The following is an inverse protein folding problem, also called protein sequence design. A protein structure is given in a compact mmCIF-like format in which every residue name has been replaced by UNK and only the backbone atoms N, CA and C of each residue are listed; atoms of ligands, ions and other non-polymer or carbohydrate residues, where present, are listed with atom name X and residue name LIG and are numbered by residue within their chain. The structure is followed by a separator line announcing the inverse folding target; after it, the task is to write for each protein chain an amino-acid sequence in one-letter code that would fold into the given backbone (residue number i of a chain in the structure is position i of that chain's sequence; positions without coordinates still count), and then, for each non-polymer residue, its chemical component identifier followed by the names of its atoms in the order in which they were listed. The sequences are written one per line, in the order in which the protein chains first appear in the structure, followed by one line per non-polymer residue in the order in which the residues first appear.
data_IF_147420974740
#
_entry.id   IF_147420974740
#
_cell.length_a   1.000
_cell.length_b   1.000
_cell.length_c   1.000
_cell.angle_alpha   90.00
_cell.angle_beta   90.00
_cell.angle_gamma   90.00
#
_symmetry.space_group_name_H-M   'P 1'
#
loop_
_entity.id
_entity.type
_entity.pdbx_description
1 polymer ?
#
# COMPACT_ATOMS: atom_id res chain seq x y z
N UNK A 1 13.64 -7.83 -6.84
CA UNK A 1 12.06 -7.50 -7.34
C UNK A 1 11.53 -6.83 -6.36
N UNK A 2 10.65 -5.28 -6.24
CA UNK A 2 10.04 -4.94 -5.32
C UNK A 2 8.67 -5.74 -5.20
N UNK A 3 7.80 -5.81 -4.70
CA UNK A 3 6.86 -6.60 -4.63
C UNK A 3 5.44 -5.78 -3.79
N UNK A 4 4.19 -5.46 -4.89
CA UNK A 4 3.80 -4.28 -4.09
C UNK A 4 2.33 -5.04 -3.68
N UNK A 5 1.96 -5.44 -2.67
CA UNK A 5 0.64 -6.22 -2.66
C UNK A 5 -0.53 -4.84 -1.94
N UNK A 6 -1.52 -4.77 -2.09
CA UNK A 6 -3.00 -3.98 -1.83
C UNK A 6 -3.92 -4.49 -1.65
N UNK A 7 -4.69 -4.19 -0.58
CA UNK A 7 -6.32 -4.65 -0.58
C UNK A 7 -6.85 -3.13 -0.12
N UNK A 8 -8.17 -2.89 -1.44
CA UNK A 8 -8.95 -1.48 -1.03
C UNK A 8 -9.95 -2.01 -1.04
N UNK A 9 -10.80 -2.23 -0.06
CA UNK A 9 -12.66 -1.98 -0.05
C UNK A 9 -12.85 -0.71 -0.12
N UNK A 10 -14.40 -1.29 0.28
CA UNK A 10 -15.20 0.39 0.39
C UNK A 10 -14.52 1.28 2.12
N UNK A 11 -14.70 0.44 2.66
CA UNK A 11 -13.90 0.44 4.41
C UNK A 11 -12.67 0.92 4.39
N UNK A 12 -11.45 0.38 4.05
CA UNK A 12 -10.03 0.03 4.55
C UNK A 12 -9.56 0.34 2.96
N UNK A 13 -7.94 0.61 3.24
CA UNK A 13 -6.92 0.24 2.44
C UNK A 13 -5.94 -0.39 3.33
N UNK A 14 -5.19 -1.44 2.40
CA UNK A 14 -3.70 -1.57 2.90
C UNK A 14 -2.69 -2.05 1.58
N UNK A 15 -1.39 -1.71 2.00
CA UNK A 15 -0.60 -1.98 1.26
C UNK A 15 0.72 -1.91 1.94
N UNK A 16 1.54 -3.14 1.16
CA UNK A 16 3.06 -3.18 1.76
C UNK A 16 3.93 -3.12 0.30
N UNK A 17 5.12 -2.47 0.86
CA UNK A 17 6.06 -2.64 -0.14
C UNK A 17 7.24 -3.36 -0.08
N UNK A 18 7.46 -4.39 -0.61
CA UNK A 18 8.86 -5.64 -0.29
C UNK A 18 9.39 -6.03 -0.68
N UNK A 19 10.80 -5.45 -0.91
CA UNK A 19 12.19 -5.98 -1.16
C UNK A 19 12.86 -4.69 -2.06
N UNK A 20 13.76 -4.63 -2.76
CA UNK A 20 14.66 -4.03 -3.72
C UNK A 20 14.54 -4.38 -4.85
N UNK A 21 14.47 -2.68 -5.62
CA UNK A 21 13.70 -3.11 -7.15
C UNK A 21 15.02 -4.02 -8.35
N UNK A 22 16.46 -3.74 -7.81
CA UNK A 22 17.47 -4.52 -8.14
C UNK A 22 17.95 -4.33 -9.44
N UNK A 23 17.24 -2.65 -10.08
CA UNK A 23 17.84 -2.45 -11.35
C UNK A 23 18.77 -1.57 -11.83
N UNK A 24 19.72 -1.34 -10.34
CA UNK A 24 21.10 -0.69 -10.38
C UNK A 24 21.56 -1.00 -8.90
N UNK A 25 22.63 -0.85 -8.86
CA UNK A 25 23.29 -0.65 -7.39
C UNK A 25 22.95 0.46 -6.57
N UNK A 26 22.63 0.88 -5.40
CA UNK A 26 22.53 1.51 -4.36
C UNK A 26 22.78 2.96 -4.48
N UNK A 27 21.90 3.51 -4.65
CA UNK A 27 22.44 5.05 -5.25
C UNK A 27 21.64 5.33 -6.46
N UNK A 28 22.01 4.53 -7.22
CA UNK A 28 21.93 4.53 -8.70
C UNK A 28 20.68 3.79 -9.55
N UNK A 29 19.72 3.10 -8.30
CA UNK A 29 18.17 2.87 -8.79
C UNK A 29 17.50 4.13 -9.00
N UNK A 30 17.21 4.10 -10.01
CA UNK A 30 16.04 4.72 -10.54
C UNK A 30 14.61 4.27 -10.30
N UNK A 31 14.62 2.77 -10.33
CA UNK A 31 13.60 2.53 -9.81
C UNK A 31 13.10 2.16 -8.65
N UNK A 32 14.01 1.74 -8.00
CA UNK A 32 13.84 2.17 -6.61
C UNK A 32 13.42 3.82 -6.22
N UNK A 33 14.49 4.24 -6.23
CA UNK A 33 14.07 5.88 -6.33
C UNK A 33 12.42 6.04 -6.71
N UNK A 34 11.88 5.80 -7.42
CA UNK A 34 10.37 5.98 -8.33
C UNK A 34 9.36 5.26 -7.43
N UNK A 35 9.51 4.12 -7.12
CA UNK A 35 9.23 3.63 -5.69
C UNK A 35 9.16 4.32 -4.70
N UNK A 36 10.12 4.63 -3.98
CA UNK A 36 10.18 5.49 -2.86
C UNK A 36 9.72 6.53 -2.60
N UNK A 37 9.82 6.87 -3.62
CA UNK A 37 9.45 8.87 -3.98
C UNK A 37 7.52 8.41 -3.49
N UNK A 38 6.70 7.23 -4.71
CA UNK A 38 5.69 7.05 -4.62
C UNK A 38 4.76 6.74 -2.93
N UNK A 39 5.27 5.65 -2.31
CA UNK A 39 5.40 5.34 -1.32
C UNK A 39 5.38 6.03 0.15
N UNK A 40 6.54 7.35 -0.41
CA UNK A 40 6.66 8.82 0.71
C UNK A 40 5.51 9.44 0.31
N UNK A 41 5.17 9.64 -0.41
CA UNK A 41 3.75 10.74 -1.07
C UNK A 41 2.72 10.13 -0.37
N UNK A 42 2.32 8.59 -0.48
CA UNK A 42 1.64 7.87 0.11
C UNK A 42 1.42 7.83 1.86
N UNK A 43 2.46 7.81 2.19
CA UNK A 43 2.99 8.05 3.44
C UNK A 43 2.32 9.69 3.91
N UNK A 44 2.97 10.87 3.18
CA UNK A 44 2.80 11.84 3.82
C UNK A 44 1.20 12.04 3.32
N UNK A 45 0.84 11.83 2.61
CA UNK A 45 -0.75 11.80 2.13
C UNK A 45 -1.89 11.22 3.35
N UNK A 46 -1.38 10.05 4.20
CA UNK A 46 -2.39 9.09 5.35
C UNK A 46 -1.50 10.56 6.98
N UNK A 47 -0.59 11.24 6.54
CA UNK A 47 -0.54 11.92 8.00
C UNK A 47 -1.29 13.23 7.74
N UNK A 48 -1.49 13.62 6.90
CA UNK A 48 -2.20 15.01 6.56
C UNK A 48 -4.13 14.81 6.65
N UNK A 49 -4.26 13.50 6.06
CA UNK A 49 -5.58 13.08 5.96
C UNK A 49 -6.08 12.79 7.23
N UNK A 50 -5.20 11.90 8.19
CA UNK A 50 -5.39 12.04 10.03
C UNK A 50 -5.92 12.91 10.24
N UNK A 51 -4.51 13.68 10.45
CA UNK A 51 -5.03 14.92 10.77
C UNK A 51 -6.29 16.14 10.88
N UNK A 52 -6.77 15.53 9.02
CA UNK A 52 -7.72 16.36 9.13
C UNK A 52 -9.11 15.87 9.16
N UNK A 53 -8.98 14.23 9.74
CA UNK A 53 -9.93 13.04 10.36
C UNK A 53 -10.59 12.69 9.08
N UNK A 54 -9.66 12.66 7.49
CA UNK A 54 -10.22 11.92 6.53
C UNK A 54 -10.35 10.61 6.30
N UNK A 55 -9.16 10.35 7.06
CA UNK A 55 -9.01 8.97 7.49
C UNK A 55 -8.80 8.60 9.18
N UNK A 56 -9.52 7.19 9.75
CA UNK A 56 -8.66 7.01 10.67
C UNK A 56 -8.28 5.42 10.87
N UNK A 57 -7.37 5.18 11.97
CA UNK A 57 -6.49 4.15 12.02
C UNK A 57 -5.53 3.86 11.53
N UNK A 58 -4.64 4.96 11.23
CA UNK A 58 -3.62 5.22 9.93
C UNK A 58 -2.48 4.17 10.88
N UNK A 59 -2.07 3.59 10.21
CA UNK A 59 -0.93 2.61 10.93
C UNK A 59 0.53 2.66 9.53
N UNK A 60 1.52 2.71 10.03
CA UNK A 60 2.81 2.41 8.93
C UNK A 60 3.94 1.88 9.79
N UNK A 61 4.21 0.60 9.25
CA UNK A 61 5.63 0.24 9.87
C UNK A 61 6.81 0.43 8.17
N UNK A 62 7.74 0.76 8.67
CA UNK A 62 8.59 1.22 7.47
C UNK A 62 9.86 0.59 7.99
N UNK A 63 11.03 -0.07 7.50
CA UNK A 63 12.46 -0.70 7.46
C UNK A 63 13.00 -0.77 6.40
N UNK A 64 14.09 -1.03 6.20
CA UNK A 64 15.08 -0.72 5.06
C UNK A 64 14.38 -1.95 4.07
N UNK A 65 14.00 -1.85 2.90
CA UNK A 65 13.07 -2.38 1.68
C UNK A 65 12.19 -3.10 2.12
N UNK A 66 11.24 -2.24 3.17
CA UNK A 66 10.06 -2.38 3.72
C UNK A 66 8.92 -1.68 4.20
N UNK A 67 7.86 -1.37 3.77
CA UNK A 67 7.35 -0.36 4.19
C UNK A 67 5.61 -1.28 3.84
N UNK A 68 5.01 -1.00 5.18
CA UNK A 68 3.76 -1.37 5.37
C UNK A 68 2.43 -0.73 6.23
N UNK A 69 1.58 -0.11 5.40
CA UNK A 69 0.81 1.19 5.85
C UNK A 69 -0.67 -0.05 5.56
N UNK A 70 -1.88 0.60 6.62
CA UNK A 70 -3.01 0.75 6.66
C UNK A 70 -4.26 1.74 7.09
N UNK A 71 -4.76 1.86 6.65
CA UNK A 71 -6.10 2.49 7.24
C UNK A 71 -7.60 2.92 7.03
N UNK A 72 -8.00 3.34 7.49
CA UNK A 72 -9.88 3.21 7.54
C UNK A 72 -10.37 4.98 6.37
N UNK A 73 -10.72 4.55 5.72
CA UNK A 73 -11.82 5.64 5.12
C UNK A 73 -12.40 6.08 5.70
N UNK A 74 -12.41 8.02 6.12
CA UNK A 74 -13.64 7.87 6.25
C UNK A 74 -14.47 9.04 5.62
N UNK A 75 -15.71 8.97 5.97
CA UNK A 75 -16.90 9.63 5.09
C UNK A 75 -16.48 10.65 4.49
N UNK A 76 -16.89 10.75 3.11
CA UNK A 76 -16.23 12.07 2.16
C UNK A 76 -15.29 11.92 1.65
N UNK A 77 -14.00 10.98 2.21
CA UNK A 77 -12.50 10.68 2.31
C UNK A 77 -12.32 11.18 0.68
N UNK A 78 -11.10 12.19 0.32
CA UNK A 78 -10.29 12.12 -0.97
C UNK A 78 -9.61 11.59 -0.87
N UNK A 79 -9.32 10.56 0.19
CA UNK A 79 -8.02 9.77 0.08
C UNK A 79 -7.75 8.76 -0.71
N UNK A 80 -9.51 8.17 -1.64
CA UNK A 80 -9.26 7.21 -2.49
C UNK A 80 -9.10 7.57 -3.70
N UNK A 81 -8.99 8.85 -4.07
CA UNK A 81 -8.59 9.48 -5.05
C UNK A 81 -7.02 9.19 -5.45
N UNK A 82 -6.59 9.64 -4.06
CA UNK A 82 -4.85 9.78 -3.99
C UNK A 82 -4.85 8.78 -4.05
N UNK A 83 -4.89 7.37 -3.25
CA UNK A 83 -4.38 6.09 -3.56
C UNK A 83 -4.90 5.68 -5.23
N UNK A 84 -6.16 6.08 -5.54
CA UNK A 84 -5.89 5.74 -6.76
C UNK A 84 -4.93 6.02 -8.07
N UNK A 85 -4.41 7.37 -7.71
CA UNK A 85 -3.62 7.79 -8.30
C UNK A 85 -1.90 7.40 -8.22
N UNK A 86 -1.65 7.00 -7.06
CA UNK A 86 -0.61 6.65 -6.59
C UNK A 86 -0.27 5.28 -7.36
N UNK A 87 -1.54 4.31 -7.19
CA UNK A 87 -1.43 2.97 -8.05
C UNK A 87 -1.47 2.88 -9.23
N UNK A 88 -1.73 4.04 -9.45
CA UNK A 88 -1.91 4.36 -11.15
C UNK A 88 -0.13 4.03 -11.55
N UNK A 89 0.70 5.03 -10.92
CA UNK A 89 1.91 5.50 -11.01
C UNK A 89 2.51 4.08 -10.74
N UNK A 90 2.13 3.57 -9.89
CA UNK A 90 2.96 2.32 -9.61
C UNK A 90 2.44 1.49 -10.76
N UNK A 91 1.71 1.27 -11.83
CA UNK A 91 1.55 0.49 -12.46
C UNK A 91 2.07 0.61 -13.72
N UNK A 92 2.44 2.31 -13.94
CA UNK A 92 3.21 2.91 -15.23
C UNK A 92 4.51 2.24 -14.68
N UNK A 93 5.23 2.22 -13.69
CA UNK A 93 6.16 1.80 -13.74
C UNK A 93 6.28 0.33 -13.87
N UNK A 94 5.50 -0.69 -13.31
CA UNK A 94 5.36 -1.71 -13.68
C UNK A 94 5.41 -2.06 -15.17
N UNK A 95 4.80 -1.39 -16.18
CA UNK A 95 4.96 -1.77 -17.38
C UNK A 95 6.15 -0.96 -18.06
N UNK A 96 6.77 -0.28 -17.41
CA UNK A 96 7.89 0.46 -18.22
C UNK A 96 9.12 -1.24 -17.60
N UNK A 97 9.12 -1.38 -16.16
CA UNK A 97 9.95 -2.07 -15.58
C UNK A 97 9.47 -3.43 -14.98
N UNK A 98 8.62 -4.17 -15.63
CA UNK A 98 7.71 -5.19 -15.36
C UNK A 98 9.23 -6.44 -14.99
N UNK A 99 10.12 -6.58 -14.56
CA UNK A 99 11.27 -7.28 -14.56
C UNK A 99 11.67 -6.68 -13.07
N UNK A 100 11.52 -5.68 -12.79
CA UNK A 100 11.74 -5.44 -11.40
C UNK A 100 10.92 -4.76 -10.52
N UNK A 101 9.55 -4.94 -10.41
CA UNK A 101 8.67 -4.73 -9.76
C UNK A 101 7.37 -5.44 -10.32
N UNK A 102 6.10 -5.39 -9.34
CA UNK A 102 5.38 -6.47 -9.39
C UNK A 102 4.05 -5.66 -8.32
N UNK A 103 2.91 -5.02 -8.94
CA UNK A 103 2.02 -4.90 -8.59
C UNK A 103 0.80 -5.69 -8.26
N UNK A 104 0.39 -6.38 -6.84
CA UNK A 104 -0.61 -7.18 -7.05
C UNK A 104 -2.41 -6.46 -6.09
N UNK A 105 -3.44 -6.51 -6.58
CA UNK A 105 -4.26 -6.44 -6.23
C UNK A 105 -4.61 -7.91 -5.50
N UNK A 106 -5.26 -7.82 -4.17
CA UNK A 106 -5.42 -9.02 -3.49
C UNK A 106 -7.04 -8.73 -3.30
N UNK A 107 -7.65 -9.67 -3.51
CA UNK A 107 -9.02 -9.64 -2.94
C UNK A 107 -9.44 -9.31 -1.73
N UNK A 108 -10.51 -8.91 -1.02
CA UNK A 108 -10.90 -8.64 -0.06
C UNK A 108 -11.64 -9.85 -0.05
N UNK A 109 -12.67 -10.51 -0.68
CA UNK A 109 -13.69 -11.18 -0.48
C UNK A 109 -13.30 -12.93 0.44
N UNK A 110 -11.97 -13.21 0.10
CA UNK A 110 -11.63 -14.13 1.09
C UNK A 110 -11.45 -13.88 2.54
N UNK A 111 -11.31 -12.90 2.89
CA UNK A 111 -11.00 -12.56 3.90
C UNK A 111 -12.78 -12.55 4.66
N UNK A 112 -13.82 -12.20 3.87
CA UNK A 112 -15.12 -12.04 4.66
C UNK A 112 -15.65 -13.76 4.51
N UNK A 113 -15.67 -14.76 3.77
CA UNK A 113 -15.79 -15.89 3.87
C UNK A 113 -14.76 -17.33 5.05
N UNK A 114 -13.90 -16.36 5.41
CA UNK A 114 -12.84 -17.05 7.10
C UNK A 114 -13.51 -16.41 7.78
N UNK A 115 -14.03 -15.28 7.86
CA UNK A 115 -14.87 -14.20 9.34
C UNK A 115 -15.51 -14.52 9.85
N UNK A 116 -16.19 -16.03 9.74
CA UNK A 116 -17.38 -16.60 10.25
C UNK A 116 -16.52 -17.98 11.11
N UNK A 117 -15.34 -18.05 11.38
CA UNK A 117 -14.42 -19.16 11.93
C UNK A 117 -13.47 -18.23 12.70
N UNK A 118 -12.98 -17.20 12.04
CA UNK A 118 -11.90 -16.85 12.78
C UNK A 118 -11.84 -15.17 13.05
N UNK A 119 -12.50 -14.80 13.25
CA UNK A 119 -12.72 -12.80 13.45
C UNK A 119 -11.96 -12.30 14.04
N UNK A 120 -11.33 -12.73 14.62
CA UNK A 120 -9.98 -12.48 15.33
C UNK A 120 -8.89 -12.08 14.58
N UNK A 121 -8.40 -13.73 14.37
CA UNK A 121 -7.45 -13.65 13.49
C UNK A 121 -7.49 -13.27 11.72
N UNK A 122 -9.05 -12.61 11.38
CA UNK A 122 -9.11 -12.07 10.34
C UNK A 122 -9.23 -10.64 10.69
N UNK A 123 -9.33 -9.90 11.97
CA UNK A 123 -9.04 -9.13 11.63
C UNK A 123 -7.52 -8.52 12.21
N UNK A 124 -6.95 -9.34 12.50
CA UNK A 124 -5.36 -9.02 12.56
C UNK A 124 -4.28 -9.32 11.84
N UNK A 125 -4.87 -10.29 10.58
CA UNK A 125 -4.53 -10.33 9.24
C UNK A 125 -4.86 -8.95 8.46
N UNK A 126 -5.65 -8.44 8.92
CA UNK A 126 -6.32 -6.92 7.73
C UNK A 126 -5.12 -6.06 8.61
N UNK A 127 -4.93 -6.59 9.69
CA UNK A 127 -4.25 -5.43 10.25
C UNK A 127 -2.65 -5.50 10.09
N UNK A 128 -2.48 -6.35 9.26
CA UNK A 128 -0.92 -6.91 8.99
C UNK A 128 -0.60 -6.39 7.96
N UNK A 129 -1.87 -6.36 7.52
CA UNK A 129 -1.31 -6.02 5.70
C UNK A 129 -1.67 -4.36 5.50
#
# INVERSE_FOLDING_TARGET
MTEIKYRDSAARFAVSFCGHAGYAECGKDIVCAGISVLASELMLACEQAQRSGEITDYRCAEESGYVKLSFSYGEGSFMRRTVRLILACLRLLEKEYGSYLRVVAQSPIQSQSQSRYNEGENQKERMAL
#
